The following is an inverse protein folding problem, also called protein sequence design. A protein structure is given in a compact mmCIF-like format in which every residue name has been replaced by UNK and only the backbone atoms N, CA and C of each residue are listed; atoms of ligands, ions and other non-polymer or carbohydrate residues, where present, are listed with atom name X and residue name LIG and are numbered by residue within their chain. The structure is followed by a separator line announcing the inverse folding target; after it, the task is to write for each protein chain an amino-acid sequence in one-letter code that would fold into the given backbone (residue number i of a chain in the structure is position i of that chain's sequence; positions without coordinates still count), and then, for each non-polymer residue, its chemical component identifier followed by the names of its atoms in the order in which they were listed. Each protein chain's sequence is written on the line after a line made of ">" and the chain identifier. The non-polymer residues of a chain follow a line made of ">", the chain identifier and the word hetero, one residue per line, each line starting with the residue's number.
data_IF_607805497294
#
_entry.id   IF_607805497294
#
_cell.length_a   1.000
_cell.length_b   1.000
_cell.length_c   1.000
_cell.angle_alpha   90.00
_cell.angle_beta   90.00
_cell.angle_gamma   90.00
#
_symmetry.space_group_name_H-M   'P 1'
#
loop_
_entity.id
_entity.type
_entity.pdbx_description
1 polymer ?
#
# COMPACT_ATOMS: atom_id res chain seq x y z
N UNK A 1 -3.04 -3.07 -27.11
CA UNK A 1 -2.51 -3.45 -25.98
C UNK A 1 -1.82 -3.98 -25.44
N UNK A 2 -0.95 -4.74 -26.19
CA UNK A 2 0.44 -5.43 -25.49
C UNK A 2 1.80 -4.63 -24.73
N UNK A 3 1.41 -2.92 -26.02
CA UNK A 3 2.40 -1.86 -25.41
C UNK A 3 1.81 -1.10 -24.20
N UNK A 4 0.70 -0.58 -24.12
CA UNK A 4 -0.21 -0.27 -23.22
C UNK A 4 0.29 -0.93 -21.75
N UNK A 5 0.11 -2.24 -21.55
CA UNK A 5 0.22 -2.92 -20.43
C UNK A 5 1.46 -3.09 -20.10
N UNK A 6 2.21 -3.10 -20.78
CA UNK A 6 3.86 -2.89 -20.69
C UNK A 6 4.22 -1.88 -19.88
N UNK A 7 3.91 -1.00 -20.62
CA UNK A 7 3.88 0.79 -20.60
C UNK A 7 3.31 0.67 -18.57
N UNK A 8 2.44 0.63 -18.30
CA UNK A 8 1.63 0.47 -17.30
C UNK A 8 2.29 -0.07 -15.96
N UNK A 9 3.02 -1.49 -16.33
CA UNK A 9 3.68 -2.60 -15.62
C UNK A 9 5.15 -2.02 -14.98
N UNK A 10 5.83 -1.23 -16.22
CA UNK A 10 6.81 -0.93 -15.37
C UNK A 10 6.60 0.75 -14.76
N UNK A 11 6.20 1.44 -15.43
CA UNK A 11 5.60 2.78 -14.18
C UNK A 11 4.80 1.88 -12.56
N UNK A 12 4.63 0.75 -13.08
CA UNK A 12 3.88 0.24 -10.89
C UNK A 12 5.31 0.12 -10.55
N UNK A 13 6.20 -0.53 -11.74
CA UNK A 13 7.52 -0.97 -10.81
C UNK A 13 8.52 0.23 -10.60
N UNK A 14 8.26 0.77 -11.29
CA UNK A 14 9.14 2.29 -10.87
C UNK A 14 7.87 2.96 -9.19
N UNK A 15 6.92 2.90 -9.26
CA UNK A 15 6.20 3.49 -8.26
C UNK A 15 6.67 2.34 -7.21
N UNK A 16 7.19 0.71 -7.21
CA UNK A 16 7.43 -0.25 -5.99
C UNK A 16 8.93 0.05 -5.65
N UNK A 17 9.57 0.45 -6.55
CA UNK A 17 11.27 1.17 -6.63
C UNK A 17 11.28 2.45 -5.22
N UNK A 18 10.60 3.40 -6.24
CA UNK A 18 10.16 4.91 -5.24
C UNK A 18 9.86 4.97 -3.46
N UNK A 19 8.89 4.09 -3.92
CA UNK A 19 8.08 3.75 -2.33
C UNK A 19 9.45 3.07 -1.64
N UNK A 20 9.43 2.02 -1.77
CA UNK A 20 10.75 1.30 -1.26
C UNK A 20 11.85 1.95 -0.89
N UNK A 21 12.52 2.98 -1.94
CA UNK A 21 13.54 3.94 -1.31
C UNK A 21 12.75 5.29 -0.64
N UNK A 22 12.14 5.08 -1.07
CA UNK A 22 11.55 6.39 0.33
C UNK A 22 11.39 6.00 1.53
N UNK A 23 11.00 4.96 1.61
CA UNK A 23 10.86 4.12 3.43
C UNK A 23 12.49 4.05 3.89
N UNK A 24 13.31 3.47 3.24
CA UNK A 24 14.99 3.40 3.43
C UNK A 24 15.51 4.87 3.54
N UNK A 25 14.93 5.56 3.22
CA UNK A 25 15.33 6.90 3.11
C UNK A 25 15.05 7.37 4.38
N UNK A 26 13.54 7.35 4.95
CA UNK A 26 13.31 7.89 5.73
C UNK A 26 13.74 7.33 7.17
N UNK A 27 14.18 5.99 7.08
CA UNK A 27 14.19 5.11 8.37
C UNK A 27 16.22 6.13 8.38
N UNK A 28 17.27 5.62 7.54
CA UNK A 28 18.15 6.23 7.42
C UNK A 28 18.25 7.72 7.78
N UNK A 29 16.74 8.78 7.43
CA UNK A 29 17.02 9.58 8.47
C UNK A 29 16.78 9.24 9.91
N UNK A 30 15.85 9.10 10.09
CA UNK A 30 15.09 8.74 11.36
C UNK A 30 16.23 8.06 12.70
N UNK A 31 16.96 6.87 12.31
CA UNK A 31 17.66 6.01 12.91
C UNK A 31 18.99 5.81 12.47
N UNK A 32 19.57 6.00 10.97
CA UNK A 32 20.82 5.75 10.72
C UNK A 32 20.69 5.04 9.76
N UNK A 33 22.12 5.19 9.12
CA UNK A 33 22.58 4.54 8.47
C UNK A 33 22.63 3.09 8.63
N UNK A 34 23.15 2.24 9.12
CA UNK A 34 23.02 1.29 9.38
C UNK A 34 21.60 -0.01 9.60
N UNK A 35 21.13 1.07 10.68
CA UNK A 35 19.70 0.61 10.89
C UNK A 35 19.00 0.49 9.22
N UNK A 36 19.07 1.61 8.41
CA UNK A 36 18.29 1.60 7.17
C UNK A 36 18.81 0.43 6.03
N UNK A 37 20.26 -0.09 6.60
CA UNK A 37 20.49 -1.35 5.56
C UNK A 37 19.45 -2.54 6.13
N UNK A 38 19.86 -2.69 7.17
CA UNK A 38 18.79 -3.52 8.10
C UNK A 38 17.20 -3.90 7.70
N UNK A 39 16.96 -2.74 8.08
CA UNK A 39 15.27 -2.16 7.24
C UNK A 39 15.02 -2.80 5.87
N UNK A 40 16.40 -2.00 5.32
CA UNK A 40 16.38 -1.97 3.36
C UNK A 40 16.38 -3.52 2.87
N UNK A 41 17.67 -4.23 3.28
CA UNK A 41 17.34 -5.50 3.11
C UNK A 41 16.25 -6.80 3.72
N UNK A 42 15.85 -6.30 4.88
CA UNK A 42 14.74 -7.04 5.14
C UNK A 42 13.08 -6.32 4.29
N UNK A 43 13.15 -5.43 3.71
CA UNK A 43 11.79 -4.91 2.98
C UNK A 43 12.35 -5.85 0.79
N UNK A 44 13.52 -5.65 0.84
CA UNK A 44 14.03 -6.33 -0.56
C UNK A 44 13.74 -7.86 -0.32
N UNK A 45 14.09 -8.61 0.60
CA UNK A 45 13.75 -10.19 1.27
C UNK A 45 12.33 -10.37 1.08
N UNK A 46 11.09 -9.53 1.77
CA UNK A 46 10.31 -9.84 1.92
C UNK A 46 9.33 -9.54 0.68
N UNK A 47 9.86 -8.66 -0.20
CA UNK A 47 9.49 -8.69 -1.57
C UNK A 47 9.98 -9.39 -2.50
N UNK A 48 10.89 -10.16 -2.15
CA UNK A 48 11.42 -11.03 -3.17
C UNK A 48 10.62 -12.42 -2.65
N UNK A 49 10.70 -12.57 -1.26
CA UNK A 49 9.80 -13.99 -1.41
C UNK A 49 7.98 -13.80 -1.62
N UNK A 50 7.98 -12.92 -1.23
CA UNK A 50 6.34 -12.69 -1.73
C UNK A 50 6.30 -12.89 -2.97
N UNK A 51 7.19 -12.50 -3.76
CA UNK A 51 6.86 -12.46 -5.64
C UNK A 51 7.19 -14.22 -5.84
N UNK A 52 7.85 -14.80 -4.77
CA UNK A 52 8.27 -16.29 -5.48
C UNK A 52 7.07 -17.21 -4.73
N UNK A 53 6.19 -16.82 -3.80
CA UNK A 53 5.42 -17.55 -2.79
C UNK A 53 4.11 -17.06 -4.06
N UNK A 54 3.94 -15.54 -4.43
CA UNK A 54 3.00 -15.28 -5.30
C UNK A 54 3.11 -16.43 -6.23
N UNK A 55 4.22 -16.83 -7.15
CA UNK A 55 4.67 -17.85 -8.12
C UNK A 55 4.29 -18.66 -7.76
N UNK A 56 4.91 -19.86 -7.20
CA UNK A 56 4.13 -20.53 -6.63
C UNK A 56 2.87 -21.28 -6.40
N UNK A 57 1.64 -20.26 -6.22
CA UNK A 57 0.58 -20.37 -6.29
C UNK A 57 0.16 -20.04 -7.46
N UNK A 58 0.56 -19.83 -8.52
CA UNK A 58 0.05 -19.49 -9.92
C UNK A 58 -0.65 -18.24 -10.45
N UNK A 59 -0.16 -17.52 -9.42
CA UNK A 59 -0.54 -16.08 -9.67
C UNK A 59 0.39 -15.55 -11.11
N UNK A 60 0.00 -15.03 -12.13
CA UNK A 60 0.56 -14.15 -12.86
C UNK A 60 0.57 -12.70 -12.46
N UNK A 61 2.26 -12.25 -12.89
CA UNK A 61 2.43 -11.07 -12.51
C UNK A 61 1.55 -10.02 -13.41
N UNK A 62 0.80 -9.74 -12.92
CA UNK A 62 -0.48 -8.54 -13.64
C UNK A 62 -0.47 -7.50 -13.09
N UNK A 63 -1.40 -6.52 -13.48
CA UNK A 63 -1.51 -4.93 -12.83
C UNK A 63 -1.96 -4.85 -11.54
N UNK A 64 -2.59 -6.19 -11.52
CA UNK A 64 -3.81 -6.04 -9.97
C UNK A 64 -2.78 -6.98 -9.10
N UNK A 65 -1.97 -7.55 -9.00
CA UNK A 65 -1.42 -8.22 -8.36
C UNK A 65 0.41 -7.52 -7.90
N UNK A 66 0.72 -6.80 -9.43
CA UNK A 66 1.62 -5.34 -8.91
C UNK A 66 0.64 -4.58 -7.62
N UNK A 67 -0.22 -4.22 -8.41
CA UNK A 67 -1.12 -3.18 -7.47
C UNK A 67 -1.13 -3.74 -6.15
N UNK A 68 -1.44 -5.12 -5.45
CA UNK A 68 -1.39 -5.59 -4.40
C UNK A 68 0.14 -5.53 -3.43
N UNK A 69 0.94 -5.77 -4.50
CA UNK A 69 2.64 -5.63 -3.53
C UNK A 69 2.48 -4.22 -3.38
N UNK A 70 2.42 -3.12 -4.29
CA UNK A 70 2.56 -1.75 -3.59
C UNK A 70 1.75 -1.20 -3.00
N UNK A 71 0.66 -1.54 -2.44
CA UNK A 71 -0.43 -1.45 -1.60
C UNK A 71 0.53 -2.59 -0.34
N UNK A 72 0.84 -2.64 -0.23
CA UNK A 72 1.08 -4.30 1.05
C UNK A 72 2.33 -3.51 1.26
N UNK A 73 3.19 -2.71 0.67
CA UNK A 73 4.45 -2.46 1.09
C UNK A 73 4.82 -1.64 2.13
N UNK A 74 3.33 -0.38 2.36
CA UNK A 74 3.31 0.19 3.47
C UNK A 74 3.11 -0.45 4.79
N UNK A 75 2.34 -1.74 4.27
CA UNK A 75 1.96 -2.32 5.71
C UNK A 75 3.43 -3.22 5.85
N UNK A 76 3.89 -4.14 4.76
CA UNK A 76 5.00 -5.29 5.30
C UNK A 76 6.16 -4.68 5.69
N UNK A 77 6.27 -3.44 5.52
CA UNK A 77 7.80 -2.36 5.97
C UNK A 77 7.30 -2.33 7.53
N UNK A 78 6.88 -2.03 7.93
CA UNK A 78 6.38 -1.51 9.56
C UNK A 78 6.61 -2.56 10.55
N UNK A 79 6.43 -3.93 10.52
CA UNK A 79 7.05 -5.32 11.19
C UNK A 79 8.41 -4.95 11.43
N UNK A 80 9.49 -5.01 10.22
CA UNK A 80 11.08 -4.79 10.47
C UNK A 80 11.29 -3.55 11.06
N UNK A 81 10.85 -2.28 10.73
CA UNK A 81 11.27 -1.02 11.51
C UNK A 81 10.63 -1.11 13.00
N UNK A 82 9.87 -1.44 13.17
CA UNK A 82 9.31 -1.86 14.80
C UNK A 82 10.42 -2.61 15.56
N UNK A 83 11.08 -3.63 14.93
CA UNK A 83 11.91 -4.61 15.66
C UNK A 83 13.44 -4.05 15.52
N UNK A 84 13.70 -3.12 14.71
CA UNK A 84 14.68 -2.31 14.65
C UNK A 84 14.94 -1.19 15.13
N UNK A 85 13.64 -0.44 15.41
CA UNK A 85 13.46 0.75 16.24
C UNK A 85 13.42 0.11 17.90
N UNK A 86 13.17 -0.69 17.90
CA UNK A 86 12.90 -1.04 19.68
C UNK A 86 14.26 -1.93 20.11
N UNK A 87 15.38 -2.45 19.25
CA UNK A 87 16.59 -2.86 19.66
C UNK A 87 17.59 -1.56 19.58
N UNK A 88 17.00 -0.67 18.48
CA UNK A 88 17.95 0.57 18.55
C UNK A 88 17.63 0.79 20.05
N UNK A 89 16.12 1.59 20.49
CA UNK A 89 15.73 1.98 22.06
C UNK A 89 16.41 1.41 22.76
N UNK A 90 16.65 -0.07 23.18
CA UNK A 90 16.83 -0.84 24.00
C UNK A 90 18.42 -0.78 24.09
N UNK A 91 19.28 -0.57 23.32
CA UNK A 91 20.76 -0.33 22.89
C UNK A 91 20.62 1.01 23.91
N UNK A 92 19.95 2.11 23.37
CA UNK A 92 20.15 3.47 24.65
C UNK A 92 19.69 3.28 25.81
N UNK A 93 19.64 2.71 26.55
CA UNK A 93 19.17 1.94 27.84
C UNK A 93 20.73 1.30 28.34
N UNK A 94 21.10 1.83 29.45
CA UNK A 94 22.15 1.58 30.16
C UNK A 94 22.05 0.23 30.78
N UNK A 95 23.08 -0.59 31.51
CA UNK A 95 22.11 -1.33 32.19
C UNK A 95 22.44 -1.34 33.58
N UNK A 96 21.94 -2.41 34.23
CA UNK A 96 21.99 -1.88 35.93
C UNK A 96 22.91 -1.28 36.68
N UNK A 97 24.11 -2.29 35.71
CA UNK A 97 25.58 -1.75 36.36
C UNK A 97 26.13 -0.15 35.74
N UNK A 98 25.59 -0.08 34.83
CA UNK A 98 26.02 1.33 34.18
C UNK A 98 26.83 1.09 32.86
N UNK A 99 27.15 -0.43 32.78
CA UNK A 99 27.88 -0.98 31.27
C UNK A 99 26.63 -0.72 30.54
N UNK A 100 27.20 -1.02 29.09
CA UNK A 100 26.43 -0.82 27.96
C UNK A 100 26.40 -2.50 27.82
N UNK A 101 25.04 -2.42 27.67
CA UNK A 101 24.42 -4.25 27.26
C UNK A 101 24.85 -4.50 25.71
N UNK A 102 25.69 -5.57 26.28
CA UNK A 102 25.62 -6.54 24.83
C UNK A 102 24.74 -6.62 23.84
N UNK A 103 24.69 -6.86 22.59
CA UNK A 103 23.70 -7.13 21.51
C UNK A 103 23.13 -8.18 22.01
N UNK A 104 23.89 -9.69 22.46
CA UNK A 104 23.35 -10.70 22.34
C UNK A 104 22.34 -10.78 23.80
N UNK A 105 22.05 -9.87 24.69
CA UNK A 105 21.65 -9.36 25.74
C UNK A 105 20.17 -8.03 25.52
N UNK A 106 20.99 -7.09 24.59
CA UNK A 106 19.73 -6.63 24.05
C UNK A 106 18.24 -7.18 23.27
N UNK A 107 18.83 -7.93 22.44
CA UNK A 107 18.21 -8.45 21.13
C UNK A 107 17.12 -9.01 21.41
N UNK A 108 17.10 -10.14 22.21
CA UNK A 108 15.95 -11.19 22.44
C UNK A 108 14.81 -10.60 23.10
N UNK A 109 15.15 -9.55 24.59
CA UNK A 109 13.99 -8.57 25.46
C UNK A 109 12.90 -7.56 24.37
N UNK A 110 14.28 -6.78 23.08
CA UNK A 110 13.80 -5.77 22.63
C UNK A 110 12.74 -7.09 21.36
N UNK A 111 12.93 -7.83 21.33
CA UNK A 111 12.22 -8.75 19.88
C UNK A 111 11.30 -9.13 20.77
N UNK A 112 11.00 -9.31 21.79
CA UNK A 112 9.70 -10.10 22.92
C UNK A 112 8.87 -9.18 23.03
N UNK A 113 9.52 -8.09 23.09
CA UNK A 113 8.47 -6.80 23.69
C UNK A 113 7.42 -6.63 22.69
N UNK A 114 7.89 -6.37 21.48
CA UNK A 114 7.05 -5.98 20.34
C UNK A 114 6.47 -7.08 19.60
N UNK A 115 7.12 -8.39 19.51
CA UNK A 115 6.51 -9.37 18.89
C UNK A 115 5.06 -10.03 19.14
N UNK A 116 4.39 -10.03 20.70
CA UNK A 116 3.22 -10.04 20.72
C UNK A 116 2.33 -8.96 20.12
N UNK A 117 2.36 -8.01 19.99
CA UNK A 117 1.38 -6.75 19.41
C UNK A 117 1.64 -6.91 18.06
N UNK A 118 2.60 -7.40 17.03
CA UNK A 118 3.18 -6.93 16.08
C UNK A 118 2.00 -8.01 15.25
N UNK A 119 2.53 -9.45 15.70
CA UNK A 119 1.64 -10.87 15.47
C UNK A 119 0.10 -10.32 15.64
N UNK A 120 -0.89 -9.83 16.94
CA UNK A 120 -1.80 -9.56 16.46
C UNK A 120 -2.41 -8.37 16.01
N UNK A 121 -1.25 -7.85 15.56
CA UNK A 121 -1.62 -6.52 14.33
C UNK A 121 -1.59 -7.04 12.72
N UNK A 122 -0.66 -7.92 12.43
CA UNK A 122 -0.63 -8.88 11.62
C UNK A 122 -1.62 -9.69 11.01
N UNK A 123 -2.34 -10.37 12.17
CA UNK A 123 -3.63 -11.21 11.88
C UNK A 123 -4.69 -10.19 12.20
N UNK A 124 -4.70 -9.22 12.71
CA UNK A 124 -6.04 -8.25 12.30
C UNK A 124 -6.17 -7.55 11.01
N UNK A 125 -5.13 -7.44 10.49
CA UNK A 125 -4.99 -6.49 9.31
C UNK A 125 -5.09 -8.13 8.07
N UNK A 126 -4.55 -8.83 8.08
CA UNK A 126 -5.09 -9.56 7.28
C UNK A 126 -6.81 -10.19 7.47
N UNK A 127 -7.40 -10.12 8.71
CA UNK A 127 -8.96 -10.38 8.90
C UNK A 127 -9.37 -9.18 8.93
N UNK A 128 -9.16 -8.06 8.48
CA UNK A 128 -9.58 -6.90 8.23
C UNK A 128 -9.90 -7.00 6.67
N UNK A 129 -8.54 -7.49 5.37
CA UNK A 129 -8.86 -7.99 4.07
C UNK A 129 -9.42 -8.50 3.88
N UNK A 130 -9.50 -10.01 4.53
CA UNK A 130 -9.99 -10.76 4.04
C UNK A 130 -11.64 -11.21 2.85
N UNK A 131 -12.35 -10.51 4.02
CA UNK A 131 -13.85 -9.71 3.26
C UNK A 131 -13.69 -9.79 1.51
N UNK A 132 -12.33 -8.84 1.32
CA UNK A 132 -12.07 -9.00 0.06
C UNK A 132 -12.32 -10.49 -1.22
N UNK A 133 -11.49 -11.56 -0.28
CA UNK A 133 -11.60 -12.58 -0.96
C UNK A 133 -12.51 -13.23 -1.36
N UNK A 134 -13.49 -12.78 -0.75
CA UNK A 134 -15.01 -13.83 -1.09
C UNK A 134 -16.09 -12.78 -1.62
N UNK A 135 -15.23 -11.51 -2.46
CA UNK A 135 -16.18 -10.89 -3.24
C UNK A 135 -16.69 -11.81 -4.57
N UNK A 136 -17.86 -12.22 -4.79
CA UNK A 136 -17.98 -12.92 -6.37
C UNK A 136 -18.35 -11.86 -7.58
N UNK A 137 -19.04 -12.77 -8.72
CA UNK A 137 -19.55 -12.38 -9.87
C UNK A 137 -17.90 -11.85 -10.72
N UNK A 138 -18.13 -10.88 -11.52
CA UNK A 138 -17.02 -10.99 -12.65
C UNK A 138 -15.80 -9.81 -12.61
N UNK A 139 -16.03 -9.47 -10.45
CA UNK A 139 -14.60 -8.42 -10.07
C UNK A 139 -14.13 -9.70 -8.86
N UNK A 140 -14.72 -10.73 -8.50
CA UNK A 140 -13.91 -11.55 -8.30
C UNK A 140 -12.67 -11.77 -8.09
N UNK A 141 -12.49 -12.30 -9.62
CA UNK A 141 -11.25 -12.87 -10.27
C UNK A 141 -10.08 -11.74 -10.02
N UNK A 142 -10.65 -10.67 -9.99
CA UNK A 142 -9.92 -9.43 -10.35
C UNK A 142 -9.31 -9.07 -9.18
N UNK A 143 -10.08 -9.08 -8.00
CA UNK A 143 -9.75 -8.66 -6.75
C UNK A 143 -9.47 -9.48 -5.53
N UNK A 144 -9.22 -11.12 -5.66
CA UNK A 144 -8.75 -12.27 -5.00
C UNK A 144 -7.71 -11.73 -4.68
N UNK A 145 -7.05 -11.92 -6.02
CA UNK A 145 -5.10 -11.70 -6.07
C UNK A 145 -4.70 -10.80 -4.27
N UNK A 146 -5.59 -9.56 -4.42
CA UNK A 146 -5.09 -8.33 -3.60
C UNK A 146 -5.29 -8.55 -2.09
N UNK A 147 -6.11 -9.47 -1.73
CA UNK A 147 -6.13 -9.81 0.03
C UNK A 147 -5.37 -11.36 0.09
N UNK A 148 -5.01 -12.00 -0.94
CA UNK A 148 -4.28 -13.22 -0.92
C UNK A 148 -2.53 -13.11 -1.10
N UNK A 149 -2.26 -11.76 -1.82
CA UNK A 149 -0.97 -11.53 -2.25
C UNK A 149 -0.69 -10.83 -0.81
N UNK A 150 -1.41 -9.90 -0.38
CA UNK A 150 -0.77 -9.01 0.88
C UNK A 150 -1.22 -9.54 2.64
N UNK A 151 -1.85 -10.69 2.83
CA UNK A 151 -1.81 -11.88 3.48
C UNK A 151 -0.44 -12.68 4.00
N UNK A 152 -0.38 -13.20 2.57
CA UNK A 152 0.81 -14.44 2.90
C UNK A 152 2.27 -13.33 2.93
N UNK A 153 2.38 -12.06 2.11
CA UNK A 153 3.19 -11.30 2.30
C UNK A 153 3.53 -10.75 3.75
N UNK A 154 2.31 -10.33 4.34
CA UNK A 154 2.58 -10.05 5.58
C UNK A 154 2.57 -11.06 6.62
N UNK A 155 2.66 -12.07 6.43
CA UNK A 155 2.98 -13.42 7.18
C UNK A 155 4.59 -13.60 7.08
N UNK A 156 5.06 -13.65 5.40
CA UNK A 156 6.60 -13.62 5.46
C UNK A 156 7.46 -12.28 5.87
N UNK A 157 6.58 -10.85 6.00
CA UNK A 157 7.20 -10.07 6.38
C UNK A 157 7.39 -10.35 8.17
N UNK A 158 6.31 -10.76 8.91
CA UNK A 158 6.26 -10.88 10.13
C UNK A 158 7.55 -11.97 10.67
N UNK A 159 7.63 -13.13 9.84
CA UNK A 159 8.68 -14.48 9.66
C UNK A 159 9.75 -13.44 9.74
N UNK A 160 10.53 -12.94 9.09
CA UNK A 160 11.75 -11.94 8.44
C UNK A 160 11.46 -11.17 9.54
N UNK A 161 10.80 -10.60 9.79
CA UNK A 161 11.55 -9.41 11.17
C UNK A 161 11.63 -9.73 12.41
N UNK A 162 10.93 -10.85 12.31
CA UNK A 162 11.11 -11.78 13.83
C UNK A 162 12.61 -12.43 13.94
N UNK A 163 12.92 -13.20 12.56
CA UNK A 163 14.02 -14.04 12.98
C UNK A 163 15.26 -13.28 11.70
N UNK A 164 14.97 -12.79 10.68
CA UNK A 164 16.42 -12.22 9.96
C UNK A 164 16.54 -11.03 9.89
N UNK A 165 15.75 -9.84 10.47
CA UNK A 165 15.72 -8.95 10.93
C UNK A 165 16.56 -8.75 12.53
N UNK A 166 16.60 -9.22 13.41
CA UNK A 166 17.36 -9.41 14.82
C UNK A 166 18.92 -9.95 14.22
N UNK A 167 18.66 -11.12 13.52
CA UNK A 167 20.00 -11.56 13.06
C UNK A 167 20.53 -10.79 12.22
N UNK A 168 20.40 -9.93 11.54
CA UNK A 168 20.91 -9.12 10.81
C UNK A 168 21.61 -8.01 11.19
N UNK A 169 20.81 -6.91 12.48
CA UNK A 169 20.98 -6.27 13.54
C UNK A 169 22.07 -6.69 14.32
N UNK A 170 22.29 -8.02 14.77
CA UNK A 170 23.29 -8.92 15.63
C UNK A 170 24.82 -8.55 14.83
N UNK A 171 24.51 -8.60 13.53
CA UNK A 171 25.72 -8.52 12.43
C UNK A 171 26.10 -7.05 12.31
N UNK A 172 25.35 -6.43 11.91
CA UNK A 172 25.59 -4.68 11.01
C UNK A 172 25.59 -3.99 12.66
N UNK A 173 25.06 -3.83 13.47
CA UNK A 173 25.07 -3.11 14.67
C UNK A 173 26.11 -3.23 15.41
N UNK A 174 26.57 -4.78 15.49
CA UNK A 174 27.93 -4.88 16.32
C UNK A 174 29.00 -3.91 16.42
N UNK A 175 29.37 -3.43 15.27
CA UNK A 175 31.14 -2.26 15.43
C UNK A 175 29.96 -1.14 16.21
N UNK A 176 28.73 -0.81 16.57
CA UNK A 176 28.99 0.82 17.02
C UNK A 176 29.21 0.60 18.76
N UNK A 177 29.16 -0.66 19.51
CA UNK A 177 29.75 -0.14 20.73
C UNK A 177 31.16 0.38 21.25
N UNK A 178 32.25 0.44 20.14
CA UNK A 178 33.17 0.98 20.00
C UNK A 178 33.57 2.68 19.62
N UNK A 179 32.59 3.22 19.29
CA UNK A 179 32.93 3.95 18.55
C UNK A 179 32.04 5.57 18.69
N UNK A 180 30.62 5.64 19.49
CA UNK A 180 30.01 6.28 19.66
C UNK A 180 30.01 6.87 20.73
N UNK A 181 31.07 7.11 21.23
CA UNK A 181 31.11 8.34 22.61
C UNK A 181 30.51 9.56 22.35
N UNK A 182 29.91 10.09 21.60
CA UNK A 182 30.12 11.76 21.86
C UNK A 182 28.95 12.57 20.49
N UNK A 183 27.86 11.55 19.81
CA UNK A 183 26.96 12.42 19.45
C UNK A 183 25.39 11.77 20.02
N UNK A 184 25.16 10.62 20.86
CA UNK A 184 23.56 10.08 21.05
C UNK A 184 23.48 10.28 22.61
N UNK A 185 23.70 11.25 23.69
CA UNK A 185 23.44 10.88 25.23
C UNK A 185 21.83 10.57 25.38
N UNK A 186 21.17 9.74 25.89
CA UNK A 186 20.28 9.39 26.16
C UNK A 186 18.77 10.59 26.76
N UNK A 187 19.55 11.64 26.67
CA UNK A 187 18.94 12.80 27.51
C UNK A 187 18.43 13.90 26.86
N UNK A 188 18.74 14.29 25.56
CA UNK A 188 19.20 15.41 24.34
C UNK A 188 17.83 15.13 23.73
N UNK A 189 17.26 14.01 23.73
CA UNK A 189 15.71 13.80 22.96
C UNK A 189 14.57 14.02 23.47
N UNK A 190 14.50 14.39 25.32
CA UNK A 190 13.75 14.33 25.84
C UNK A 190 13.08 16.07 25.88
N UNK A 191 14.24 17.04 25.46
CA UNK A 191 13.75 18.61 25.45
C UNK A 191 13.54 19.00 23.85
N UNK A 192 13.48 18.02 23.01
CA UNK A 192 12.90 18.56 21.31
C UNK A 192 12.03 19.30 21.42
N UNK A 193 11.32 20.20 20.29
CA UNK A 193 10.66 20.99 20.13
C UNK A 193 9.17 20.79 20.19
N UNK A 194 9.26 19.06 19.06
CA UNK A 194 8.29 17.58 19.08
C UNK A 194 7.83 17.39 20.21
N UNK A 195 8.70 17.20 21.32
CA UNK A 195 8.38 16.56 22.37
C UNK A 195 7.41 17.63 23.50
N UNK A 196 7.76 18.73 23.53
CA UNK A 196 7.57 19.51 24.14
C UNK A 196 5.83 20.10 23.66
N UNK A 197 5.39 20.17 22.05
CA UNK A 197 4.71 20.29 21.30
C UNK A 197 3.68 19.26 22.07
N UNK A 198 3.90 17.66 21.65
CA UNK A 198 3.40 16.83 22.38
C UNK A 198 2.82 16.83 23.86
N UNK A 199 3.95 16.55 24.29
CA UNK A 199 3.36 17.18 26.25
C UNK A 199 2.61 18.27 26.30
N UNK A 200 2.64 18.83 25.69
CA UNK A 200 1.41 20.49 25.56
C UNK A 200 0.09 20.39 25.33
N UNK A 201 -0.13 19.06 23.93
CA UNK A 201 -1.30 19.11 23.28
C UNK A 201 -2.06 17.84 24.91
N UNK A 202 -0.84 16.53 24.84
CA UNK A 202 -1.18 15.66 25.64
C UNK A 202 -1.67 16.13 27.10
N UNK A 203 -0.73 16.89 28.14
CA UNK A 203 -0.55 17.57 29.20
C UNK A 203 -2.73 17.34 29.68
N UNK A 204 -3.47 18.52 28.97
CA UNK A 204 -5.04 18.68 29.29
C UNK A 204 -5.78 17.71 29.43
N UNK A 205 -5.74 16.73 28.77
CA UNK A 205 -6.39 15.39 28.34
C UNK A 205 -5.81 14.00 29.67
N UNK A 206 -4.57 14.23 29.73
CA UNK A 206 -4.09 13.07 31.25
C UNK A 206 -3.68 13.53 32.06
N UNK A 207 -3.69 14.93 33.05
CA UNK A 207 -3.76 15.19 33.88
C UNK A 207 -4.63 16.48 34.10
N UNK A 208 -5.28 16.32 35.62
CA UNK A 208 -5.99 17.65 36.29
C UNK A 208 -7.37 17.36 36.13
N UNK A 209 -8.43 17.70 36.85
CA UNK A 209 -9.45 17.47 37.89
C UNK A 209 -10.90 17.91 36.35
N UNK A 210 -10.46 18.49 35.58
CA UNK A 210 -11.53 18.19 33.81
C UNK A 210 -10.69 17.54 32.84
N UNK A 211 -9.92 16.49 33.36
CA UNK A 211 -9.46 15.65 32.24
C UNK A 211 -10.48 14.82 31.72
N UNK A 212 -11.29 14.39 32.20
CA UNK A 212 -12.41 13.23 32.26
C UNK A 212 -13.64 14.13 30.93
N UNK A 213 -13.64 15.55 31.67
CA UNK A 213 -14.67 16.42 30.97
C UNK A 213 -13.91 16.36 29.46
N UNK A 214 -12.41 16.61 29.15
CA UNK A 214 -12.35 16.80 28.19
C UNK A 214 -11.67 15.65 26.92
N UNK A 215 -11.85 14.74 27.86
CA UNK A 215 -11.52 13.40 27.03
C UNK A 215 -13.32 12.91 26.60
N UNK A 216 -14.07 13.30 27.01
CA UNK A 216 -15.55 12.82 26.48
C UNK A 216 -15.88 13.81 25.23
N UNK A 217 -15.19 15.44 25.45
CA UNK A 217 -15.38 16.15 24.57
C UNK A 217 -14.62 15.51 23.27
N UNK A 218 -13.59 15.12 23.17
CA UNK A 218 -13.04 14.41 22.45
C UNK A 218 -13.24 13.57 21.70
N UNK A 219 -14.02 12.48 22.64
CA UNK A 219 -14.44 11.17 21.78
C UNK A 219 -15.66 11.57 21.20
N UNK A 220 -16.62 12.74 21.76
CA UNK A 220 -17.69 13.02 21.13
C UNK A 220 -17.29 13.75 19.95
N UNK A 221 -16.50 14.94 19.82
CA UNK A 221 -15.85 15.17 18.35
C UNK A 221 -15.60 14.12 17.35
N UNK A 222 -14.83 13.20 17.73
CA UNK A 222 -14.46 11.87 17.25
C UNK A 222 -15.97 11.20 16.24
N UNK A 223 -16.94 11.05 17.18
CA UNK A 223 -18.00 10.38 16.90
C UNK A 223 -18.83 10.98 15.66
N UNK A 224 -18.75 12.54 16.41
CA UNK A 224 -19.55 13.53 15.09
C UNK A 224 -18.63 13.36 13.87
N UNK A 225 -17.05 13.92 13.91
CA UNK A 225 -16.92 13.46 12.93
C UNK A 225 -17.14 12.55 11.96
N UNK A 226 -17.40 11.37 12.42
CA UNK A 226 -17.67 10.07 11.80
C UNK A 226 -19.13 10.68 11.43
N UNK A 227 -19.77 10.63 12.50
CA UNK A 227 -21.11 10.67 11.88
C UNK A 227 -21.31 11.86 10.55
N UNK A 228 -20.74 13.27 10.78
CA UNK A 228 -20.39 13.86 9.65
C UNK A 228 -20.15 12.83 8.09
N UNK A 229 -18.86 12.83 8.71
CA UNK A 229 -19.09 11.90 7.19
C UNK A 229 -19.43 10.47 6.93
N UNK A 230 -20.51 9.83 7.45
CA UNK A 230 -21.17 9.36 7.04
C UNK A 230 -22.47 9.94 6.24
N UNK A 231 -22.77 11.14 6.99
CA UNK A 231 -23.41 11.66 6.57
C UNK A 231 -23.87 12.33 5.10
N UNK A 232 -21.98 12.60 4.92
CA UNK A 232 -22.21 13.28 3.36
C UNK A 232 -22.39 12.22 2.33
N UNK A 233 -22.67 10.88 2.68
CA UNK A 233 -22.75 9.65 2.47
C UNK A 233 -24.54 9.48 1.70
N UNK A 234 -24.91 9.77 3.17
CA UNK A 234 -26.31 9.44 3.13
C UNK A 234 -27.33 10.71 2.33
N UNK A 235 -26.46 11.79 2.17
CA UNK A 235 -27.50 13.01 1.54
C UNK A 235 -26.67 12.87 0.49
N UNK A 236 -25.61 11.66 -0.57
CA UNK A 236 -25.29 12.02 -1.73
C UNK A 236 -24.79 13.08 -2.36
N UNK A 237 -24.01 13.67 -0.74
CA UNK A 237 -22.55 14.48 -1.55
C UNK A 237 -21.46 13.90 -1.67
N UNK A 238 -21.48 13.16 -1.47
CA UNK A 238 -20.48 12.01 -2.03
C UNK A 238 -20.93 10.87 -3.04
N UNK A 239 -20.79 10.73 -3.86
CA UNK A 239 -21.36 10.14 -4.52
C UNK A 239 -20.26 8.79 -4.55
N UNK A 240 -20.75 7.50 -3.93
CA UNK A 240 -20.28 5.95 -3.90
C UNK A 240 -20.47 5.40 -5.21
N UNK A 241 -19.08 5.61 -5.48
CA UNK A 241 -18.98 4.67 -7.29
C UNK A 241 -18.29 3.59 -7.25
N UNK A 242 -18.39 2.56 -7.46
CA UNK A 242 -17.49 1.51 -7.28
C UNK A 242 -16.38 0.88 -8.21
N UNK A 243 -16.24 1.73 -9.16
CA UNK A 243 -15.48 2.09 -9.55
C UNK A 243 -15.22 3.71 -10.09
N UNK A 244 -13.62 4.15 -9.76
CA UNK A 244 -13.52 5.20 -10.60
C UNK A 244 -13.57 5.29 -11.94
N UNK A 245 -14.49 6.54 -12.54
CA UNK A 245 -14.41 6.70 -13.91
C UNK A 245 -12.41 7.02 -14.32
N UNK A 246 -12.20 5.40 -15.22
CA UNK A 246 -11.15 6.01 -15.94
C UNK A 246 -10.87 6.98 -16.90
N UNK A 247 -10.59 7.73 -17.55
CA UNK A 247 -10.03 8.78 -18.88
C UNK A 247 -9.33 7.53 -19.56
N UNK A 248 -9.98 6.77 -20.61
CA UNK A 248 -10.04 5.76 -21.50
C UNK A 248 -9.30 7.25 -22.59
N UNK A 249 -7.99 6.49 -23.51
CA UNK A 249 -7.64 7.11 -24.71
C UNK A 249 -8.29 6.60 -25.75
N UNK A 250 -9.62 5.96 -25.36
CA UNK A 250 -10.45 5.29 -26.42
C UNK A 250 -11.98 5.91 -26.45
N UNK A 251 -12.75 5.92 -27.58
CA UNK A 251 -13.90 6.13 -27.94
C UNK A 251 -14.87 5.32 -28.57
N UNK A 252 -15.75 4.94 -28.07
CA UNK A 252 -16.33 4.16 -29.12
C UNK A 252 -18.16 4.62 -29.82
N UNK A 253 -17.85 4.77 -30.94
CA UNK A 253 -18.82 4.67 -32.19
C UNK A 253 -19.52 3.55 -32.34
N UNK A 254 -20.83 3.37 -32.16
CA UNK A 254 -21.62 2.84 -32.50
C UNK A 254 -23.12 2.90 -33.17
N UNK A 255 -22.78 2.51 -34.50
CA UNK A 255 -24.37 2.90 -35.20
C UNK A 255 -24.88 2.00 -35.79
N UNK A 256 -25.96 1.87 -35.26
CA UNK A 256 -27.40 1.49 -35.40
C UNK A 256 -27.79 1.78 -37.18
N UNK A 257 -28.08 0.73 -38.20
CA UNK A 257 -28.57 1.12 -39.20
C UNK A 257 -30.27 0.56 -39.23
N UNK A 258 -31.22 1.30 -39.74
CA UNK A 258 -32.52 0.80 -39.66
C UNK A 258 -32.36 -0.78 -40.71
N UNK A 259 -33.34 -1.37 -39.70
CA UNK A 259 -33.47 -3.01 -40.65
C UNK A 259 -33.67 -2.91 -41.88
N UNK A 260 -32.89 -4.40 -42.30
CA UNK A 260 -33.24 -4.57 -43.90
C UNK A 260 -31.87 -3.31 -44.56
N UNK A 261 -30.89 -2.75 -43.95
CA UNK A 261 -29.52 -1.71 -44.45
C UNK A 261 -28.83 -3.19 -45.02
N UNK A 262 -28.31 -3.09 -45.82
CA UNK A 262 -26.61 -4.24 -46.32
C UNK A 262 -25.28 -3.68 -46.02
N UNK A 263 -25.00 -4.66 -45.85
CA UNK A 263 -23.37 -4.42 -45.37
C UNK A 263 -22.51 -3.41 -46.04
N UNK A 264 -22.66 -3.87 -47.22
CA UNK A 264 -22.05 -2.75 -47.99
C UNK A 264 -22.65 -1.04 -47.51
N UNK A 265 -23.77 -1.12 -47.27
CA UNK A 265 -24.54 0.40 -46.89
C UNK A 265 -23.82 0.97 -45.41
N UNK A 266 -23.90 -0.14 -44.82
CA UNK A 266 -22.63 0.01 -43.36
C UNK A 266 -21.49 0.20 -43.39
N UNK A 267 -20.84 -0.12 -44.33
CA UNK A 267 -19.71 -0.41 -44.65
C UNK A 267 -19.27 1.45 -45.07
N UNK A 268 -20.24 1.74 -46.03
CA UNK A 268 -20.05 2.86 -46.48
C UNK A 268 -19.96 3.60 -45.51
N UNK A 269 -21.54 3.92 -44.63
CA UNK A 269 -21.20 5.11 -43.72
C UNK A 269 -19.73 4.61 -42.96
N UNK A 270 -19.42 3.83 -42.88
CA UNK A 270 -18.38 3.39 -41.64
C UNK A 270 -16.77 4.65 -42.27
N UNK A 271 -17.11 4.34 -43.52
CA UNK A 271 -15.90 4.53 -44.70
C UNK A 271 -16.30 6.41 -44.74
N UNK A 272 -17.35 6.82 -44.63
CA UNK A 272 -16.98 8.37 -44.21
C UNK A 272 -16.85 8.99 -43.00
N UNK A 273 -17.52 8.20 -41.84
CA UNK A 273 -17.29 8.35 -40.76
C UNK A 273 -15.31 8.10 -40.35
N UNK A 274 -15.06 7.08 -41.14
CA UNK A 274 -13.44 6.72 -40.81
C UNK A 274 -12.83 8.23 -41.65
N UNK A 275 -13.32 8.83 -42.76
CA UNK A 275 -12.82 9.93 -43.41
C UNK A 275 -12.48 11.45 -42.71
N UNK A 276 -13.95 11.23 -41.84
CA UNK A 276 -13.94 12.00 -40.61
C UNK A 276 -13.19 12.20 -39.60
N UNK A 277 -12.86 10.86 -38.78
CA UNK A 277 -12.10 10.31 -37.79
C UNK A 277 -10.69 11.13 -38.09
N UNK A 278 -9.94 11.13 -39.36
CA UNK A 278 -8.75 11.14 -40.05
C UNK A 278 -8.23 12.85 -40.08
N UNK A 279 -9.33 13.21 -40.01
CA UNK A 279 -9.20 15.05 -39.78
C UNK A 279 -9.32 15.82 -37.82
N UNK A 280 -9.63 14.52 -37.45
CA UNK A 280 -9.12 14.84 -36.15
C UNK A 280 -8.17 14.30 -35.49
N UNK A 281 -7.01 15.88 -35.19
CA UNK A 281 -5.42 15.75 -34.58
C UNK A 281 -5.17 14.44 -33.14
N UNK A 282 -6.20 14.27 -32.48
CA UNK A 282 -6.43 13.77 -31.32
C UNK A 282 -6.59 11.95 -31.60
N UNK A 283 -6.88 11.86 -32.71
CA UNK A 283 -7.41 10.12 -33.47
C UNK A 283 -5.90 9.81 -33.58
N UNK A 284 -4.97 8.67 -33.14
CA UNK A 284 -4.10 8.44 -33.55
C UNK A 284 -4.34 6.89 -34.55
N UNK A 285 -5.23 6.15 -33.97
CA UNK A 285 -5.72 4.89 -34.81
C UNK A 285 -6.90 4.85 -34.32
N UNK A 286 -8.02 4.05 -35.67
CA UNK A 286 -9.14 3.33 -35.59
C UNK A 286 -9.55 2.27 -36.30
N UNK A 287 -10.68 1.58 -35.62
CA UNK A 287 -10.60 0.06 -35.63
C UNK A 287 -12.35 0.13 -36.57
N UNK A 288 -12.94 -0.04 -37.28
CA UNK A 288 -14.02 -0.29 -37.52
C UNK A 288 -14.54 -1.93 -38.06
N UNK A 289 -15.71 -2.29 -37.45
CA UNK A 289 -16.91 -3.46 -37.41
C UNK A 289 -17.53 -3.05 -38.23
N UNK A 290 -18.06 -3.96 -39.79
CA UNK A 290 -18.96 -3.63 -40.43
C UNK A 290 -19.93 -5.39 -39.84
N UNK A 291 -21.00 -5.24 -39.85
CA UNK A 291 -21.67 -6.84 -39.32
C UNK A 291 -21.26 -7.35 -38.27
N UNK A 292 -20.66 -7.13 -37.65
CA UNK A 292 -20.01 -7.69 -36.48
C UNK A 292 -19.71 -6.89 -35.36
N UNK A 293 -20.00 -7.67 -33.79
CA UNK A 293 -19.63 -6.88 -33.40
C UNK A 293 -18.14 -7.07 -32.81
N UNK A 294 -17.90 -5.52 -32.02
CA UNK A 294 -16.15 -5.13 -32.14
C UNK A 294 -15.44 -6.17 -31.12
N UNK A 295 -14.58 -6.37 -30.66
CA UNK A 295 -14.07 -7.48 -29.63
C UNK A 295 -14.66 -6.88 -28.37
N UNK A 296 -14.83 -7.45 -27.57
CA UNK A 296 -15.77 -7.51 -25.98
C UNK A 296 -14.17 -7.53 -25.02
N UNK A 297 -13.55 -5.95 -25.05
CA UNK A 297 -12.50 -5.36 -23.87
C UNK A 297 -13.30 -5.59 -22.41
N UNK A 298 -13.05 -6.19 -21.51
CA UNK A 298 -13.60 -5.60 -20.25
C UNK A 298 -14.61 -4.61 -19.83
N UNK A 299 -14.00 -3.08 -20.87
CA UNK A 299 -14.88 -2.14 -20.53
C UNK A 299 -15.72 -2.00 -21.27
N UNK A 300 -15.85 -2.27 -22.76
CA UNK A 300 -16.89 -2.92 -23.44
C UNK A 300 -17.72 -3.82 -23.03
N UNK A 301 -17.39 -4.91 -22.23
CA UNK A 301 -18.39 -5.52 -21.22
C UNK A 301 -19.74 -5.04 -20.48
N UNK A 302 -18.72 -3.98 -19.86
CA UNK A 302 -19.36 -3.38 -18.68
C UNK A 302 -20.92 -1.92 -19.68
N UNK A 303 -20.27 -1.62 -20.30
CA UNK A 303 -20.76 -0.66 -21.26
C UNK A 303 -22.21 -1.46 -21.94
N UNK A 304 -22.03 -2.32 -22.93
CA UNK A 304 -22.71 -2.72 -23.17
C UNK A 304 -23.65 -3.56 -22.68
N UNK A 305 -23.60 -3.93 -21.34
CA UNK A 305 -24.25 -4.43 -20.60
C UNK A 305 -25.40 -3.59 -20.08
N UNK A 306 -25.06 -2.27 -19.94
CA UNK A 306 -25.81 -1.19 -19.41
C UNK A 306 -26.95 -0.64 -21.07
N UNK A 307 -26.50 -0.77 -21.94
CA UNK A 307 -27.04 -0.43 -22.82
C UNK A 307 -27.66 -0.96 -23.74
N UNK A 308 -28.37 -2.49 -23.35
CA UNK A 308 -29.30 -3.04 -23.63
C UNK A 308 -30.12 -3.12 -22.81
#
# INVERSE_FOLDING_TARGET
>A
YGKTASDKAQKLIQKLVFATGSVVLLVLFALGWREAIVVGSAVVLTLAVTLFASHMMGFTLNRVSLFALIFSIGILVDDAIVVVENIHRHLAIPGADGRKRSLFEVIPPAVDEVGGPTILATFTVIAALMPMAFVSGLMGPYMRPIPINASVGMLLSLLIALTVTPWLSLKLLRRHGEETDAAHAPGAHQQGRLHRLFRRVMSPFLFGERAGRKRGLLFASMAGLVLLAASLAVFELVVLKMLPFDNKSEVQVVVDMPEGSTLEQTNALLGELAAQLDTVPEVLDYQGYAGTAAPINFNGLVRQYYLR
#
